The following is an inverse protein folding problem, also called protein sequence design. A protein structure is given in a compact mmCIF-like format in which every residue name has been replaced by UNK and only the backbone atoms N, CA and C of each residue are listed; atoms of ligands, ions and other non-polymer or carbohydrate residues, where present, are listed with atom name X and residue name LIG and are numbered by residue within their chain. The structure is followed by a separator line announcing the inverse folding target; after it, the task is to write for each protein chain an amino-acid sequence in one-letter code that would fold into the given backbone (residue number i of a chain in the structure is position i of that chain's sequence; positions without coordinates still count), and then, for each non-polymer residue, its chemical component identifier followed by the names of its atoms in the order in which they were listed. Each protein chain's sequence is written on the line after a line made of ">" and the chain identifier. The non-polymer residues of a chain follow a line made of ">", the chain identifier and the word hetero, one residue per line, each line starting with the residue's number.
data_IF_353833208586
#
_entry.id   IF_353833208586
#
_cell.length_a   1.000
_cell.length_b   1.000
_cell.length_c   1.000
_cell.angle_alpha   90.00
_cell.angle_beta   90.00
_cell.angle_gamma   90.00
#
_symmetry.space_group_name_H-M   'P 1'
#
loop_
_entity.id
_entity.type
_entity.pdbx_description
1 polymer ?
#
# COMPACT_ATOMS: atom_id res chain seq x y z
N UNK A 1 13.46 17.78 44.45
CA UNK A 1 13.05 17.13 43.76
C UNK A 1 12.86 17.22 42.34
N UNK A 2 12.33 18.64 41.91
CA UNK A 2 12.11 18.99 40.85
C UNK A 2 13.32 19.25 39.79
N UNK A 3 14.90 19.73 40.42
CA UNK A 3 15.87 19.86 40.40
C UNK A 3 16.86 18.79 39.62
N UNK A 4 16.66 17.81 40.08
CA UNK A 4 17.51 16.79 39.21
C UNK A 4 16.82 15.91 38.29
N UNK A 5 15.21 16.47 37.93
CA UNK A 5 14.64 16.04 36.56
C UNK A 5 15.04 17.08 35.45
N UNK A 6 15.36 17.94 35.33
CA UNK A 6 15.89 18.90 34.52
C UNK A 6 17.36 18.55 34.24
N UNK A 7 18.14 18.15 35.00
CA UNK A 7 19.42 17.73 34.80
C UNK A 7 19.41 16.61 34.38
N UNK A 8 18.92 15.39 34.54
CA UNK A 8 19.18 14.03 33.96
C UNK A 8 18.05 14.56 32.62
N UNK A 9 17.44 15.62 32.21
CA UNK A 9 17.25 15.53 30.25
C UNK A 9 18.30 16.30 29.62
N UNK A 10 19.04 17.05 30.22
CA UNK A 10 20.24 17.90 29.61
C UNK A 10 21.26 17.04 29.10
N UNK A 11 21.37 15.97 30.22
CA UNK A 11 22.86 14.70 29.84
C UNK A 11 21.92 13.66 28.93
N UNK A 12 21.45 13.85 28.03
CA UNK A 12 20.42 12.71 27.19
C UNK A 12 19.67 13.65 25.88
N UNK A 13 20.30 14.93 26.20
CA UNK A 13 20.55 15.53 24.53
C UNK A 13 18.88 15.84 24.08
N UNK A 14 17.45 15.42 24.96
CA UNK A 14 16.32 14.95 24.73
C UNK A 14 15.73 16.28 23.76
N UNK A 15 15.04 16.40 23.13
CA UNK A 15 14.47 17.57 22.36
C UNK A 15 13.29 18.76 23.34
N UNK A 16 13.59 19.76 23.48
CA UNK A 16 12.54 20.27 24.23
C UNK A 16 11.34 20.14 23.60
N UNK A 17 10.03 20.75 24.33
CA UNK A 17 8.70 20.53 24.64
C UNK A 17 8.74 22.08 23.92
N UNK A 18 7.58 21.86 22.60
CA UNK A 18 7.50 22.74 21.60
C UNK A 18 6.24 22.62 20.91
N UNK A 19 5.30 24.05 21.64
CA UNK A 19 3.98 23.55 21.16
C UNK A 19 3.13 22.98 21.56
N UNK A 20 2.20 22.33 20.73
CA UNK A 20 1.48 20.88 21.40
C UNK A 20 2.73 20.25 21.37
N UNK A 21 3.82 19.89 21.43
CA UNK A 21 4.59 18.60 21.25
C UNK A 21 5.24 18.57 22.67
N UNK A 22 5.11 17.56 23.29
CA UNK A 22 5.96 16.99 24.51
C UNK A 22 6.20 15.55 24.36
N UNK A 23 7.79 15.87 24.94
CA UNK A 23 8.22 14.36 24.74
C UNK A 23 8.22 13.43 25.42
N UNK A 24 7.38 13.89 26.73
CA UNK A 24 6.21 12.84 27.64
C UNK A 24 5.79 11.90 26.52
N UNK A 25 5.26 11.85 25.27
CA UNK A 25 4.08 11.37 24.59
C UNK A 25 4.93 10.97 23.51
N UNK A 26 6.26 11.05 23.47
CA UNK A 26 7.18 10.59 22.58
C UNK A 26 7.21 8.39 22.84
N UNK A 27 6.67 7.89 21.91
CA UNK A 27 6.35 6.18 22.05
C UNK A 27 7.00 5.93 20.84
N UNK A 28 7.85 5.11 21.38
CA UNK A 28 8.46 3.96 20.19
C UNK A 28 7.41 3.17 19.37
N UNK A 29 7.39 3.27 18.25
CA UNK A 29 6.06 2.63 17.10
C UNK A 29 6.44 3.21 15.62
N UNK A 30 6.27 2.60 14.67
CA UNK A 30 6.46 2.45 13.27
C UNK A 30 6.09 3.87 12.62
N UNK A 31 6.47 4.36 12.14
CA UNK A 31 6.51 6.07 11.58
C UNK A 31 5.39 5.37 10.55
N UNK A 32 4.36 6.42 11.14
CA UNK A 32 3.12 6.58 9.80
C UNK A 32 3.12 8.04 9.55
N UNK A 33 2.70 8.27 8.48
CA UNK A 33 2.45 10.06 8.01
C UNK A 33 1.47 9.96 6.91
N UNK A 34 0.39 11.15 6.39
CA UNK A 34 -0.53 11.15 5.92
C UNK A 34 -0.06 12.21 5.29
N UNK A 35 -0.45 12.49 3.93
CA UNK A 35 -0.20 13.83 2.47
C UNK A 35 -1.23 14.00 1.85
N UNK A 36 -2.00 14.95 1.97
CA UNK A 36 -3.40 15.39 1.36
C UNK A 36 -3.57 16.47 0.63
N UNK A 37 -4.06 16.56 -0.23
CA UNK A 37 -4.10 18.19 -0.83
C UNK A 37 -5.53 18.89 -0.76
N UNK A 38 -5.72 19.83 -0.15
CA UNK A 38 -6.69 20.27 0.50
C UNK A 38 -8.15 20.72 -0.11
N UNK A 39 -7.64 20.93 -1.58
CA UNK A 39 -8.57 21.57 -2.88
C UNK A 39 -8.86 20.12 -3.61
N UNK A 40 -8.67 18.92 -2.94
CA UNK A 40 -8.90 17.25 -3.39
C UNK A 40 -8.25 17.47 -4.96
N UNK A 41 -7.20 18.29 -5.16
CA UNK A 41 -6.44 18.10 -6.31
C UNK A 41 -5.52 16.60 -6.70
N UNK A 42 -5.86 15.88 -7.89
CA UNK A 42 -5.14 14.52 -7.53
C UNK A 42 -3.08 15.59 -8.36
N UNK A 43 -2.56 15.20 -7.77
CA UNK A 43 -0.66 15.68 -8.08
C UNK A 43 -0.11 14.61 -7.81
N UNK A 44 1.12 14.19 -8.80
CA UNK A 44 2.54 13.83 -8.36
C UNK A 44 3.05 14.16 -7.22
N UNK A 45 2.97 15.58 -7.24
CA UNK A 45 3.55 16.20 -5.65
C UNK A 45 3.41 15.18 -4.15
N UNK A 46 2.10 14.70 -4.45
CA UNK A 46 1.60 14.30 -3.14
C UNK A 46 2.58 12.60 -2.72
N UNK A 47 2.50 12.16 -4.26
CA UNK A 47 3.04 11.03 -4.20
C UNK A 47 5.21 10.86 -3.64
N UNK A 48 5.70 12.25 -4.38
CA UNK A 48 6.39 12.30 -4.17
C UNK A 48 6.78 12.76 -2.87
N UNK A 49 5.82 13.89 -2.08
CA UNK A 49 5.87 13.51 -1.13
C UNK A 49 5.64 13.05 0.29
N UNK A 50 4.83 11.96 -0.18
CA UNK A 50 4.76 10.49 0.71
C UNK A 50 6.60 9.62 0.67
N UNK A 51 7.03 9.48 -0.10
CA UNK A 51 8.22 8.96 -0.25
C UNK A 51 9.03 9.75 0.39
N UNK A 52 9.02 10.93 0.58
CA UNK A 52 10.10 12.22 1.39
C UNK A 52 9.83 11.80 2.81
N UNK A 53 8.47 11.55 3.27
CA UNK A 53 8.32 11.02 4.62
C UNK A 53 8.86 10.24 5.02
N UNK A 54 8.61 8.41 4.13
CA UNK A 54 9.10 7.48 4.10
C UNK A 54 10.16 7.14 4.03
N UNK A 55 11.50 8.14 3.95
CA UNK A 55 12.83 8.26 3.68
C UNK A 55 13.09 8.89 5.12
N UNK A 56 12.32 9.70 5.73
CA UNK A 56 12.52 10.78 6.84
C UNK A 56 11.96 9.68 8.01
N UNK A 57 11.34 8.69 7.82
CA UNK A 57 10.96 7.91 9.21
C UNK A 57 11.98 6.34 8.91
N UNK A 58 12.92 6.53 8.04
CA UNK A 58 13.63 4.82 8.13
C UNK A 58 14.58 4.98 9.05
N UNK A 59 15.17 6.22 9.94
CA UNK A 59 15.54 5.72 11.30
C UNK A 59 14.74 5.31 12.53
N UNK A 60 13.17 5.25 12.33
CA UNK A 60 12.30 4.39 12.85
C UNK A 60 12.04 2.46 12.11
N UNK A 61 12.82 2.64 11.41
CA UNK A 61 12.82 1.29 11.16
C UNK A 61 13.78 0.40 11.23
N UNK A 62 13.01 -0.82 11.75
CA UNK A 62 14.19 -1.97 12.38
C UNK A 62 14.37 -2.55 11.10
N UNK A 63 16.05 -3.20 11.03
CA UNK A 63 16.52 -3.38 9.96
C UNK A 63 17.00 -5.03 10.61
N UNK A 64 16.38 -6.18 9.93
CA UNK A 64 16.78 -7.39 10.72
C UNK A 64 18.01 -7.86 10.81
N UNK A 65 18.51 -9.34 10.43
CA UNK A 65 19.63 -10.06 10.23
C UNK A 65 20.40 -9.93 9.10
N UNK A 66 19.82 -8.86 8.18
CA UNK A 66 20.70 -8.60 6.99
C UNK A 66 20.21 -7.18 6.76
N UNK A 67 21.79 -6.04 7.16
CA UNK A 67 21.34 -4.70 7.45
C UNK A 67 20.88 -4.15 5.96
N UNK A 68 20.72 -4.93 4.97
CA UNK A 68 20.05 -4.36 3.68
C UNK A 68 18.69 -4.98 3.16
N UNK A 69 18.22 -5.30 4.38
CA UNK A 69 16.17 -5.27 4.36
C UNK A 69 15.94 -4.80 5.93
N UNK A 70 14.97 -4.01 5.55
CA UNK A 70 14.19 -3.72 6.60
C UNK A 70 12.86 -4.24 6.60
N UNK A 71 12.13 -4.02 8.00
CA UNK A 71 10.68 -4.92 8.01
C UNK A 71 9.73 -4.77 7.54
N UNK A 72 9.90 -3.64 6.43
CA UNK A 72 9.16 -3.64 5.19
C UNK A 72 8.39 -1.72 5.24
N UNK A 73 8.09 -1.19 4.08
CA UNK A 73 7.33 0.59 3.89
C UNK A 73 6.52 0.41 2.92
N UNK A 74 5.65 1.21 2.96
CA UNK A 74 4.50 1.09 1.96
C UNK A 74 4.04 2.34 1.33
N UNK A 75 3.33 2.48 0.60
CA UNK A 75 2.04 3.93 0.27
C UNK A 75 0.97 3.38 0.46
N UNK A 76 -0.17 3.50 0.44
CA UNK A 76 -1.36 3.87 0.28
C UNK A 76 -2.03 4.90 -0.28
N UNK A 77 -2.77 4.77 -1.65
CA UNK A 77 -2.73 5.99 -2.31
C UNK A 77 -4.04 5.95 -3.37
N UNK A 78 -4.76 7.27 -3.81
CA UNK A 78 -5.94 7.11 -4.87
C UNK A 78 -5.40 5.76 -6.01
N UNK A 79 -6.51 5.33 -6.79
CA UNK A 79 -6.18 4.93 -7.76
C UNK A 79 -5.53 5.69 -9.34
N UNK A 80 -4.39 5.52 -9.56
CA UNK A 80 -3.85 6.35 -10.62
C UNK A 80 -4.54 6.31 -11.72
N UNK A 81 -5.86 7.17 -12.06
CA UNK A 81 -6.76 6.63 -13.48
C UNK A 81 -5.96 6.89 -14.38
N UNK A 82 -5.11 7.93 -14.34
CA UNK A 82 -4.47 8.16 -15.92
C UNK A 82 -3.56 7.85 -15.60
N UNK A 83 -2.75 7.20 -15.09
CA UNK A 83 -1.21 6.18 -15.67
C UNK A 83 -1.64 4.91 -15.83
N UNK A 84 -2.97 4.74 -15.57
CA UNK A 84 -3.33 3.41 -15.98
C UNK A 84 -4.02 3.26 -17.10
N UNK A 85 -4.80 4.32 -17.75
CA UNK A 85 -5.17 4.72 -19.51
C UNK A 85 -3.68 4.53 -20.03
N UNK A 86 -2.96 5.33 -19.65
CA UNK A 86 -1.56 5.14 -20.56
C UNK A 86 -0.67 4.07 -20.99
N UNK A 87 -0.58 3.02 -19.52
CA UNK A 87 0.46 2.48 -19.52
C UNK A 87 -0.12 0.80 -19.86
N UNK A 88 -1.36 0.46 -19.55
CA UNK A 88 -2.61 -0.31 -19.21
C UNK A 88 -2.91 -0.26 -21.02
N UNK A 89 -2.44 -1.48 -21.99
CA UNK A 89 -3.04 -2.24 -23.13
C UNK A 89 -4.18 -2.51 -23.58
N UNK A 90 -4.86 -2.12 -22.79
CA UNK A 90 -6.37 -2.66 -22.00
C UNK A 90 -7.31 -1.19 -22.20
N UNK A 91 -8.69 -1.37 -22.66
CA UNK A 91 -9.63 -0.17 -22.58
C UNK A 91 -10.18 -0.35 -21.36
N UNK A 92 -9.78 1.10 -20.35
CA UNK A 92 -10.56 0.87 -18.45
C UNK A 92 -12.01 1.33 -19.07
N UNK A 93 -12.99 1.04 -18.30
CA UNK A 93 -13.97 1.55 -17.76
C UNK A 93 -13.52 3.07 -17.09
N UNK A 94 -15.03 3.87 -17.10
CA UNK A 94 -14.77 5.58 -16.44
C UNK A 94 -13.97 4.99 -14.69
N UNK A 95 -13.75 6.24 -13.97
CA UNK A 95 -12.97 6.15 -13.24
C UNK A 95 -14.13 5.71 -11.66
N UNK A 96 -13.79 4.89 -11.02
CA UNK A 96 -15.16 4.00 -9.94
C UNK A 96 -16.09 3.20 -10.56
N UNK A 97 -15.22 2.73 -11.92
CA UNK A 97 -16.30 1.59 -12.34
C UNK A 97 -15.88 0.50 -12.64
N UNK A 98 -14.40 0.48 -12.44
CA UNK A 98 -13.23 -0.97 -12.23
C UNK A 98 -12.67 -0.58 -10.89
N UNK A 99 -11.79 -1.98 -10.47
CA UNK A 99 -11.61 -2.42 -9.49
C UNK A 99 -10.50 -2.48 -9.68
N UNK A 100 -9.10 -2.43 -9.12
CA UNK A 100 -7.70 -3.17 -9.05
C UNK A 100 -7.39 -3.97 -8.04
N UNK A 101 -7.06 -5.50 -8.04
CA UNK A 101 -6.80 -5.99 -6.59
C UNK A 101 -5.43 -5.94 -7.04
N UNK A 102 -4.34 -5.54 -6.15
CA UNK A 102 -3.13 -6.11 -5.97
C UNK A 102 -2.66 -7.43 -5.47
N UNK A 103 -1.95 -8.20 -6.22
CA UNK A 103 -1.90 -9.42 -6.19
C UNK A 103 -0.64 -9.77 -5.56
N UNK A 104 -0.02 -10.39 -4.55
CA UNK A 104 1.11 -11.20 -4.06
C UNK A 104 1.22 -12.74 -4.36
N UNK A 105 1.49 -13.12 -5.22
CA UNK A 105 2.14 -14.65 -5.02
C UNK A 105 0.61 -15.27 -6.06
N UNK A 106 0.04 -16.28 -5.72
CA UNK A 106 -1.06 -16.84 -6.14
C UNK A 106 -0.51 -17.33 -7.66
N UNK A 107 0.80 -18.17 -7.77
CA UNK A 107 1.14 -18.52 -9.06
C UNK A 107 0.15 -19.88 -9.58
N UNK A 108 -0.65 -19.70 -10.50
CA UNK A 108 -1.71 -21.29 -10.75
C UNK A 108 -3.02 -20.33 -10.28
N UNK A 109 -3.21 -19.54 -9.42
CA UNK A 109 -4.61 -19.24 -9.01
C UNK A 109 -5.27 -18.21 -9.62
N UNK A 110 -4.69 -18.08 -10.83
CA UNK A 110 -5.76 -17.09 -11.62
C UNK A 110 -7.13 -16.82 -11.94
N UNK A 111 -7.12 -18.23 -12.39
CA UNK A 111 -8.91 -19.04 -12.60
C UNK A 111 -9.94 -19.29 -11.37
N UNK A 112 -9.02 -19.19 -10.37
CA UNK A 112 -9.78 -19.15 -8.86
C UNK A 112 -10.30 -17.59 -8.48
N UNK A 113 -9.23 -16.84 -8.72
CA UNK A 113 -9.43 -15.04 -8.55
C UNK A 113 -10.28 -14.94 -10.24
N UNK A 114 -10.51 -14.93 -11.03
CA UNK A 114 -11.57 -14.69 -11.87
C UNK A 114 -12.87 -15.39 -11.49
N UNK A 115 -12.74 -16.83 -11.34
CA UNK A 115 -14.46 -17.44 -11.14
C UNK A 115 -14.60 -16.57 -9.52
N UNK A 116 -13.74 -16.10 -8.61
CA UNK A 116 -14.41 -15.65 -7.27
C UNK A 116 -14.99 -14.02 -7.76
N UNK A 117 -14.37 -13.29 -8.57
CA UNK A 117 -14.49 -11.96 -9.42
C UNK A 117 -15.77 -12.15 -10.03
N UNK A 118 -16.34 -12.84 -10.92
CA UNK A 118 -17.04 -13.79 -11.97
C UNK A 118 -18.32 -14.06 -10.85
N UNK A 119 -18.36 -14.59 -9.80
CA UNK A 119 -19.33 -14.69 -8.72
C UNK A 119 -19.60 -13.72 -8.55
N UNK A 120 -19.36 -12.64 -7.80
CA UNK A 120 -19.87 -11.20 -7.34
C UNK A 120 -19.71 -10.12 -8.51
N UNK A 121 -20.09 -10.67 -9.99
CA UNK A 121 -20.48 -10.19 -11.25
C UNK A 121 -19.73 -8.95 -11.44
N UNK A 122 -18.86 -9.66 -11.32
CA UNK A 122 -17.23 -8.51 -11.71
C UNK A 122 -16.70 -9.20 -13.36
N UNK A 123 -16.34 -8.86 -14.31
CA UNK A 123 -15.33 -8.92 -15.26
C UNK A 123 -13.72 -8.89 -15.62
N UNK A 124 -12.96 -9.72 -15.74
CA UNK A 124 -11.76 -9.25 -15.89
C UNK A 124 -11.07 -8.42 -17.19
N UNK A 125 -10.97 -7.81 -16.63
CA UNK A 125 -10.21 -6.66 -17.95
C UNK A 125 -8.67 -6.80 -18.44
N UNK A 126 -7.80 -7.13 -17.28
CA UNK A 126 -6.46 -7.69 -18.04
C UNK A 126 -5.99 -7.68 -16.90
N UNK A 127 -4.53 -8.36 -16.73
CA UNK A 127 -3.80 -8.71 -15.54
C UNK A 127 -2.47 -7.87 -16.24
N UNK A 128 -1.99 -7.67 -15.60
CA UNK A 128 -0.36 -6.30 -15.41
C UNK A 128 0.16 -7.13 -14.14
N UNK A 129 1.34 -7.57 -14.57
CA UNK A 129 2.74 -7.13 -13.90
C UNK A 129 3.28 -5.95 -13.86
N UNK A 130 3.24 -5.92 -12.19
CA UNK A 130 3.86 -5.06 -12.22
C UNK A 130 5.27 -4.63 -11.98
N UNK A 131 6.11 -3.82 -13.01
CA UNK A 131 7.60 -3.83 -13.42
C UNK A 131 8.27 -3.44 -11.41
N UNK A 132 9.23 -4.32 -10.88
CA UNK A 132 9.90 -4.57 -9.54
C UNK A 132 11.85 -4.47 -10.36
N UNK A 133 12.55 -4.18 -9.57
CA UNK A 133 13.67 -4.71 -10.11
C UNK A 133 14.31 -5.52 -8.06
N UNK A 134 13.96 -6.52 -8.09
CA UNK A 134 14.51 -7.42 -6.95
C UNK A 134 15.86 -6.83 -6.41
N UNK A 135 16.91 -6.39 -7.83
CA UNK A 135 18.52 -6.34 -7.18
C UNK A 135 18.66 -5.20 -6.54
N UNK A 136 17.79 -4.48 -6.18
CA UNK A 136 17.48 -3.41 -5.26
C UNK A 136 17.27 -3.83 -3.89
N UNK A 137 16.57 -4.89 -3.54
CA UNK A 137 16.67 -4.96 -2.32
C UNK A 137 17.36 -5.93 -1.44
N UNK A 138 17.67 -6.39 -0.25
CA UNK A 138 18.20 -6.87 0.42
C UNK A 138 17.83 -8.55 -0.09
N UNK A 139 18.94 -9.25 0.78
CA UNK A 139 19.17 -10.93 0.38
C UNK A 139 17.97 -11.71 1.00
N UNK A 140 17.29 -11.64 2.09
CA UNK A 140 16.34 -11.70 2.52
C UNK A 140 15.01 -11.68 1.94
N UNK A 141 14.66 -10.39 1.79
CA UNK A 141 13.84 -9.46 1.10
C UNK A 141 13.17 -10.25 -0.37
N UNK A 142 14.90 -10.67 -0.97
CA UNK A 142 14.33 -11.10 -2.45
C UNK A 142 14.35 -12.52 -2.46
N UNK A 143 14.63 -13.55 -1.25
CA UNK A 143 14.44 -14.69 -1.61
C UNK A 143 12.85 -15.29 -0.63
N UNK A 144 12.35 -13.78 -0.07
CA UNK A 144 10.68 -14.32 -0.05
C UNK A 144 10.04 -13.35 -0.77
N UNK A 145 10.39 -12.77 -2.06
CA UNK A 145 9.70 -11.36 -2.98
C UNK A 145 8.81 -12.39 -3.61
N UNK A 146 7.30 -12.36 -3.43
CA UNK A 146 6.38 -13.03 -4.44
C UNK A 146 6.38 -12.12 -5.52
N UNK A 147 6.08 -13.31 -6.93
CA UNK A 147 5.35 -12.48 -7.77
C UNK A 147 3.99 -11.73 -7.43
N UNK A 148 4.41 -10.16 -8.03
CA UNK A 148 3.66 -8.83 -8.20
C UNK A 148 2.68 -8.48 -9.02
N UNK A 149 1.55 -8.78 -9.10
CA UNK A 149 0.67 -8.37 -10.24
C UNK A 149 -0.50 -7.63 -9.58
N UNK A 150 -1.65 -6.90 -10.84
CA UNK A 150 -2.24 -6.11 -10.50
C UNK A 150 -3.63 -7.23 -11.78
N UNK A 151 -4.75 -7.48 -11.20
CA UNK A 151 -5.95 -7.82 -11.86
C UNK A 151 -6.98 -6.52 -11.53
N UNK A 152 -7.34 -6.24 -12.78
CA UNK A 152 -8.21 -5.09 -13.22
C UNK A 152 -9.60 -5.85 -13.40
N UNK A 153 -10.31 -5.05 -12.86
CA UNK A 153 -11.77 -6.05 -12.50
C UNK A 153 -12.88 -5.19 -12.99
N UNK A 154 -13.59 -5.38 -14.43
CA UNK A 154 -14.86 -4.27 -14.35
C UNK A 154 -16.05 -4.63 -13.55
N UNK A 155 -16.57 -3.32 -12.97
CA UNK A 155 -17.78 -3.46 -12.39
C UNK A 155 -18.54 -2.76 -13.34
N UNK A 156 -18.77 -1.57 -14.37
CA UNK A 156 -19.70 -1.04 -15.05
C UNK A 156 -21.26 -2.05 -15.45
N UNK A 157 -20.97 -2.88 -15.03
CA UNK A 157 -23.01 -3.26 -14.39
C UNK A 157 -23.42 -3.00 -12.91
N UNK A 158 -22.59 -2.45 -12.11
CA UNK A 158 -23.19 -2.21 -11.20
C UNK A 158 -24.01 -1.34 -10.89
N UNK A 159 -24.79 -0.66 -10.20
CA UNK A 159 -25.12 0.39 -9.80
C UNK A 159 -24.53 1.63 -9.85
N UNK A 160 -23.64 1.69 -8.64
CA UNK A 160 -23.17 2.37 -8.28
C UNK A 160 -21.29 2.46 -7.88
N UNK A 161 -20.59 3.28 -7.57
CA UNK A 161 -19.28 2.97 -7.31
C UNK A 161 -18.96 2.57 -5.73
N UNK A 162 -19.77 2.88 -5.23
CA UNK A 162 -19.89 2.10 -3.75
C UNK A 162 -20.25 0.43 -3.57
N UNK A 163 -21.26 0.01 -4.75
CA UNK A 163 -21.28 -1.13 -4.77
C UNK A 163 -20.48 -1.81 -5.38
N UNK A 164 -19.65 -1.54 -6.52
CA UNK A 164 -18.49 -2.10 -6.69
C UNK A 164 -17.13 -2.35 -5.70
N UNK A 165 -17.41 -0.94 -4.61
CA UNK A 165 -16.44 -1.15 -3.46
C UNK A 165 -16.76 -2.34 -2.71
N UNK A 166 -18.23 -2.83 -1.70
CA UNK A 166 -18.86 -3.88 -1.61
C UNK A 166 -18.26 -5.23 -2.24
N UNK A 167 -18.73 -5.04 -3.66
CA UNK A 167 -18.05 -6.26 -4.12
C UNK A 167 -16.67 -6.67 -4.33
N UNK A 168 -15.48 -5.62 -4.63
CA UNK A 168 -14.26 -5.96 -4.36
C UNK A 168 -14.01 -6.06 -3.11
N UNK A 169 -14.26 -5.80 -1.75
CA UNK A 169 -14.21 -6.37 -0.78
C UNK A 169 -14.64 -7.89 -0.28
N UNK A 170 -15.80 -8.76 -1.40
CA UNK A 170 -15.93 -9.52 -0.68
C UNK A 170 -15.31 -10.13 -1.57
N UNK A 171 -14.89 -10.18 -2.69
CA UNK A 171 -13.58 -10.48 -3.64
C UNK A 171 -12.42 -10.96 -2.72
N UNK A 172 -11.94 -9.55 -2.04
CA UNK A 172 -11.02 -9.93 -1.07
C UNK A 172 -10.79 -10.50 -0.48
N UNK A 173 -12.24 -10.58 0.32
CA UNK A 173 -12.18 -12.08 1.55
C UNK A 173 -12.49 -13.83 1.30
N UNK A 174 -13.21 -13.65 -0.21
CA UNK A 174 -13.18 -14.65 -0.41
C UNK A 174 -11.28 -15.47 -0.95
N UNK A 175 -10.85 -14.46 -1.27
CA UNK A 175 -8.98 -14.93 -1.99
C UNK A 175 -8.70 -15.34 -0.71
N UNK A 176 -8.77 -14.26 0.07
CA UNK A 176 -7.86 -14.51 1.62
C UNK A 176 -8.21 -15.72 2.41
N UNK A 177 -9.30 -16.20 2.08
CA UNK A 177 -10.05 -17.90 2.88
C UNK A 177 -9.79 -18.46 2.06
N UNK A 178 -9.82 -18.75 0.56
CA UNK A 178 -9.74 -20.09 -0.30
C UNK A 178 -8.34 -20.40 -0.94
N UNK A 179 -7.99 -19.33 -1.38
CA UNK A 179 -6.83 -19.38 -2.43
C UNK A 179 -5.60 -19.25 -1.21
N UNK A 180 -4.58 -20.43 -1.16
CA UNK A 180 -3.26 -20.53 -0.55
C UNK A 180 -2.93 -19.73 -1.40
N UNK A 181 -1.49 -19.13 -0.37
CA UNK A 181 -0.32 -18.18 -0.96
C UNK A 181 -0.58 -17.62 -1.62
N UNK A 182 -1.65 -16.59 -1.97
CA UNK A 182 -2.45 -15.42 -2.81
C UNK A 182 -2.60 -14.02 -1.56
N UNK A 183 -1.92 -13.51 -1.23
CA UNK A 183 -2.66 -12.55 -0.78
C UNK A 183 -2.62 -10.79 -1.47
N UNK A 184 -3.75 -10.42 -0.60
CA UNK A 184 -3.95 -8.88 -1.73
C UNK A 184 -4.32 -8.02 -0.84
N UNK A 185 -2.81 -7.00 -1.02
CA UNK A 185 -2.67 -5.59 -0.19
C UNK A 185 -4.06 -5.02 -0.35
N UNK A 186 -4.50 -4.58 -1.33
CA UNK A 186 -5.72 -3.45 -2.09
C UNK A 186 -6.59 -4.77 -3.14
N UNK A 187 -7.85 -4.68 -3.07
CA UNK A 187 -8.54 -5.16 -3.69
C UNK A 187 -9.77 -3.27 -3.73
N UNK A 188 -9.48 -2.61 -4.64
CA UNK A 188 -10.86 -1.34 -4.39
C UNK A 188 -10.61 -0.77 -6.06
N UNK A 189 -11.39 0.34 -5.92
CA UNK A 189 -11.73 1.48 -7.24
C UNK A 189 -11.34 2.43 -7.00
N UNK A 190 -11.27 2.72 -5.80
CA UNK A 190 -10.57 4.03 -5.13
C UNK A 190 -9.20 4.20 -4.83
N UNK A 191 -8.32 3.22 -4.08
CA UNK A 191 -7.40 2.93 -3.12
C UNK A 191 -6.74 2.07 -3.51
N UNK A 192 -5.07 2.03 -3.95
CA UNK A 192 -3.77 0.79 -3.87
C UNK A 192 -3.36 1.29 -3.32
N UNK A 193 -2.67 0.21 -2.68
CA UNK A 193 -1.52 -0.23 -1.73
C UNK A 193 -0.28 -1.05 -2.64
N UNK A 194 0.92 0.36 -2.81
CA UNK A 194 2.05 -0.46 -2.88
C UNK A 194 3.13 -0.82 -1.48
N UNK A 195 3.28 -2.26 -1.11
CA UNK A 195 4.38 -1.95 0.29
C UNK A 195 5.26 -3.29 -0.17
N UNK A 196 6.11 -3.17 0.46
CA UNK A 196 6.71 -4.46 0.40
C UNK A 196 7.93 -4.71 1.56
N UNK A 197 8.32 -5.34 1.97
CA UNK A 197 10.06 -6.11 2.36
C UNK A 197 11.06 -5.55 1.45
N UNK A 198 11.94 -4.16 2.01
CA UNK A 198 12.80 -2.99 1.18
C UNK A 198 13.91 -2.98 1.60
#
# INVERSE_FOLDING_TARGET
>A
MQDDRARQRALLDLPQDQGLYSFRNEHDACGVGLVAHLDNQASHAIIANGLTVLKRLMHRGAAGGDPETGDGAGLLFAIPDKFFRKHLGAKLPAKGRYGVAMVFGGEGAEADLERIAASEGLGVIVWREVPTDPASIGRTARESCPRIRQLFLDGASLPDPAALERKLFVVRRLVEKTVRGCYLPSCSSRSIVYKGLL
#
